data_IF_773133109259
#
_entry.id   IF_773133109259
#
_cell.length_a   1.000
_cell.length_b   1.000
_cell.length_c   1.000
_cell.angle_alpha   90.00
_cell.angle_beta   90.00
_cell.angle_gamma   90.00
#
_symmetry.space_group_name_H-M   'P 1'
#
loop_
_entity.id
_entity.type
_entity.pdbx_description
1 polymer ?
#
# COMPACT_ATOMS: atom_id res chain seq x y z
N UNK A 1 -9.29 22.68 -1.59
CA UNK A 1 -9.04 21.82 -0.04
C UNK A 1 -9.32 19.88 -0.88
N UNK A 2 -10.83 19.84 -1.47
CA UNK A 2 -11.26 18.71 -2.06
C UNK A 2 -10.19 18.20 -3.20
N UNK A 3 -9.40 18.62 -3.76
CA UNK A 3 -7.84 18.00 -5.09
C UNK A 3 -7.46 18.04 -4.15
N UNK A 4 -6.78 18.59 -2.82
CA UNK A 4 -5.96 17.88 -2.28
C UNK A 4 -6.22 16.54 -1.13
N UNK A 5 -7.51 16.43 -0.86
CA UNK A 5 -7.96 15.25 -0.43
C UNK A 5 -7.81 14.10 -1.52
N UNK A 6 -8.91 14.43 -2.66
CA UNK A 6 -8.95 13.41 -3.82
C UNK A 6 -7.67 13.28 -4.83
N UNK A 7 -6.51 14.03 -4.80
CA UNK A 7 -4.71 13.47 -4.92
C UNK A 7 -4.37 12.09 -3.92
N UNK A 8 -4.27 12.87 -2.15
CA UNK A 8 -3.72 11.86 -1.23
C UNK A 8 -5.07 10.15 -1.32
N UNK A 9 -6.04 10.34 -1.66
CA UNK A 9 -7.05 9.62 -1.44
C UNK A 9 -6.15 8.75 -2.63
N UNK A 10 -6.54 9.19 -4.15
CA UNK A 10 -6.02 8.23 -5.12
C UNK A 10 -4.78 7.35 -4.62
N UNK A 11 -3.37 8.55 -4.42
CA UNK A 11 -1.93 7.97 -3.82
C UNK A 11 -2.38 7.01 -2.95
N UNK A 12 -3.14 7.15 -2.16
CA UNK A 12 -3.40 5.44 -1.03
C UNK A 12 -3.81 4.26 -1.68
N UNK A 13 -4.91 4.56 -2.35
CA UNK A 13 -5.27 3.47 -3.28
C UNK A 13 -4.33 2.60 -4.20
N UNK A 14 -3.63 3.91 -4.82
CA UNK A 14 -2.26 2.63 -6.09
C UNK A 14 -1.11 2.39 -4.85
N UNK A 15 -1.14 3.10 -3.48
CA UNK A 15 -0.18 2.74 -2.36
C UNK A 15 -0.69 1.31 -2.03
N UNK A 16 -1.80 1.01 -1.86
CA UNK A 16 -2.43 -0.17 -1.36
C UNK A 16 -2.26 -1.58 -2.59
N UNK A 17 -2.33 -0.95 -3.92
CA UNK A 17 -2.75 -2.03 -4.75
C UNK A 17 -0.65 -2.27 -4.72
N UNK A 18 -0.25 -1.87 -4.64
CA UNK A 18 1.35 -1.81 -5.17
C UNK A 18 1.81 -2.45 -3.48
N UNK A 19 1.61 -2.64 -2.64
CA UNK A 19 1.57 -3.08 -1.19
C UNK A 19 0.84 -4.44 -1.09
N UNK A 20 -0.07 -4.83 -1.99
CA UNK A 20 -1.03 -5.85 -2.04
C UNK A 20 0.19 -6.79 -2.94
N UNK A 21 0.67 -6.15 -4.21
CA UNK A 21 1.47 -7.12 -4.93
C UNK A 21 2.71 -7.32 -4.26
N UNK A 22 3.64 -6.30 -3.28
CA UNK A 22 4.67 -6.64 -2.41
C UNK A 22 4.37 -8.16 -1.52
N UNK A 23 3.06 -7.69 -1.30
CA UNK A 23 2.98 -8.78 0.11
C UNK A 23 2.82 -10.39 -0.98
N UNK A 24 2.25 -10.48 -1.99
CA UNK A 24 2.15 -11.24 -2.85
C UNK A 24 3.35 -12.06 -3.66
N UNK A 25 3.90 -11.08 -3.53
CA UNK A 25 5.51 -11.44 -4.61
C UNK A 25 6.48 -11.88 -2.88
N UNK A 26 6.53 -11.50 -1.89
CA UNK A 26 7.07 -12.02 -0.75
C UNK A 26 6.31 -13.39 -0.58
N UNK A 27 5.11 -13.86 -0.13
CA UNK A 27 4.72 -14.53 0.46
C UNK A 27 5.70 -15.79 -1.08
N UNK A 28 5.07 -15.93 -2.10
CA UNK A 28 5.43 -16.91 -3.17
C UNK A 28 6.90 -16.85 -3.34
N UNK A 29 7.54 -16.65 -3.00
CA UNK A 29 8.98 -16.60 -3.32
C UNK A 29 10.22 -16.66 -2.24
N UNK A 30 9.22 -16.24 -0.69
CA UNK A 30 10.07 -16.57 0.40
C UNK A 30 9.24 -17.70 1.76
N UNK A 31 7.85 -17.38 1.31
CA UNK A 31 7.02 -18.46 2.33
C UNK A 31 7.33 -20.04 1.88
N UNK A 32 8.04 -20.92 2.95
CA UNK A 32 7.78 -22.31 2.41
C UNK A 32 6.56 -22.92 3.65
N UNK A 33 5.59 -22.18 3.27
CA UNK A 33 4.14 -22.49 3.98
C UNK A 33 3.56 -23.31 2.85
N UNK A 34 2.91 -24.44 3.47
CA UNK A 34 2.53 -25.90 2.14
C UNK A 34 0.97 -25.86 2.45
N UNK A 35 0.17 -26.01 3.52
CA UNK A 35 -0.64 -26.24 4.24
C UNK A 35 -1.64 -25.31 3.96
N UNK A 36 -1.26 -23.64 4.45
CA UNK A 36 -2.54 -22.82 4.65
C UNK A 36 -1.61 -21.49 3.58
N UNK A 37 -0.92 -21.76 2.32
CA UNK A 37 -0.22 -20.76 1.95
C UNK A 37 -1.74 -19.97 1.43
N UNK A 38 -2.39 -20.06 0.89
CA UNK A 38 -3.49 -19.42 0.14
C UNK A 38 -3.78 -17.91 1.47
N UNK A 39 -4.22 -18.73 2.90
CA UNK A 39 -4.95 -17.94 4.19
C UNK A 39 -3.29 -16.91 4.08
N UNK A 40 -2.17 -17.53 4.66
CA UNK A 40 -1.25 -16.50 4.62
C UNK A 40 -1.15 -15.37 3.41
N UNK A 41 -1.15 -16.00 2.07
CA UNK A 41 -1.27 -14.83 1.35
C UNK A 41 -2.21 -13.72 1.27
N UNK A 42 -3.48 -14.40 1.48
CA UNK A 42 -4.34 -13.69 2.20
C UNK A 42 -4.04 -12.25 3.08
N UNK A 43 -3.69 -13.12 3.90
CA UNK A 43 -3.75 -12.07 5.39
C UNK A 43 -2.46 -10.94 5.20
N UNK A 44 -1.31 -11.68 4.07
CA UNK A 44 -0.15 -10.28 4.50
C UNK A 44 -0.27 -9.70 3.42
N UNK A 45 -0.88 -10.06 2.03
CA UNK A 45 -0.85 -9.61 1.18
C UNK A 45 -2.19 -8.21 1.42
N UNK A 46 -3.03 -8.70 1.08
CA UNK A 46 -4.53 -7.58 1.42
C UNK A 46 -4.60 -7.02 2.66
N UNK A 47 -4.49 -7.75 3.91
CA UNK A 47 -4.72 -7.05 5.06
C UNK A 47 -3.63 -6.62 5.97
N UNK A 48 -1.82 -6.89 5.45
CA UNK A 48 -1.03 -6.27 6.05
C UNK A 48 -0.33 -5.15 4.93
N UNK A 49 0.13 -6.17 3.90
CA UNK A 49 0.89 -4.77 3.14
C UNK A 49 0.09 -3.89 1.83
N UNK A 50 -0.97 -4.04 2.06
CA UNK A 50 -2.00 -3.08 1.44
C UNK A 50 -1.86 -2.33 2.13
N UNK A 51 -2.88 -2.28 3.53
CA UNK A 51 -3.10 -0.84 4.26
C UNK A 51 -1.94 -0.49 4.67
N UNK A 52 -0.28 -0.88 4.98
CA UNK A 52 0.79 -0.59 5.02
C UNK A 52 1.34 0.52 3.56
N UNK A 53 1.20 -0.27 2.53
CA UNK A 53 1.45 0.60 1.17
C UNK A 53 0.17 1.84 1.22
N UNK A 54 -0.84 2.00 1.51
CA UNK A 54 -1.68 2.67 1.40
C UNK A 54 -1.64 4.11 1.90
N UNK A 55 -1.31 3.69 3.16
CA UNK A 55 -0.49 4.40 4.61
C UNK A 55 1.19 5.35 3.89
N UNK A 56 1.28 4.52 3.80
CA UNK A 56 2.90 5.46 2.94
C UNK A 56 2.65 6.57 1.37
N UNK A 57 1.65 5.35 0.84
CA UNK A 57 1.25 6.40 -0.10
C UNK A 57 0.31 7.40 -0.08
N UNK A 58 -0.55 7.96 1.30
CA UNK A 58 -1.10 8.77 1.51
C UNK A 58 -0.21 9.58 2.02
N UNK A 59 0.53 9.58 2.76
CA UNK A 59 2.29 10.36 3.30
C UNK A 59 3.11 11.25 2.36
N UNK A 60 3.33 10.22 1.09
CA UNK A 60 4.28 10.78 0.01
C UNK A 60 3.34 11.68 -0.75
N UNK A 61 2.20 11.70 -0.78
CA UNK A 61 1.25 12.72 -1.21
C UNK A 61 0.98 13.63 -0.60
N UNK A 62 1.26 13.48 0.78
CA UNK A 62 0.58 14.74 1.63
C UNK A 62 1.73 15.48 1.30
N UNK A 63 2.94 15.00 2.02
CA UNK A 63 4.24 15.55 1.87
C UNK A 63 4.60 15.93 0.73
N UNK A 64 4.72 15.60 -0.13
CA UNK A 64 4.67 15.86 -1.29
C UNK A 64 3.76 17.59 -1.99
N UNK A 65 2.42 17.48 -1.88
CA UNK A 65 1.66 18.51 -2.10
C UNK A 65 1.67 19.98 -0.81
N UNK A 66 1.87 19.15 0.15
CA UNK A 66 2.84 20.11 1.02
C UNK A 66 3.88 20.92 0.80
N UNK A 67 4.80 20.34 0.65
CA UNK A 67 6.63 20.89 0.06
C UNK A 67 5.84 22.05 -1.68
N UNK A 68 5.27 21.16 -2.54
CA UNK A 68 4.80 22.28 -3.93
C UNK A 68 3.65 23.37 -3.46
N UNK A 69 3.45 23.35 -2.21
CA UNK A 69 2.77 24.84 -2.07
C UNK A 69 2.74 25.91 -0.75
N UNK A 70 4.27 25.19 -0.31
CA UNK A 70 4.95 26.57 0.61
C UNK A 70 6.43 26.49 -0.05
N UNK A 71 6.92 25.39 -0.50
CA UNK A 71 8.11 26.27 -1.61
C UNK A 71 7.87 26.71 -2.79
#
# INVERSE_FOLDING_TARGET
>A
MLKFIGIALLAALVGYAFGVMAGIFIVNNFSTNVQDKPLELAMTSIFFFGPVGALIGLIIAVVYQLLHRYL
#
